data_IF_930363772561
#
_entry.id   IF_930363772561
#
_cell.length_a   1.000
_cell.length_b   1.000
_cell.length_c   1.000
_cell.angle_alpha   90.00
_cell.angle_beta   90.00
_cell.angle_gamma   90.00
#
_symmetry.space_group_name_H-M   'P 1'
#
loop_
_entity.id
_entity.type
_entity.pdbx_description
1 polymer ?
#
# COMPACT_ATOMS: atom_id res chain seq x y z
N UNK A 1 8.06 -32.13 -6.51
CA UNK A 1 9.46 -31.79 -6.32
C UNK A 1 9.54 -30.52 -5.60
N UNK A 2 10.55 -30.20 -4.38
CA UNK A 2 11.02 -29.70 -3.68
C UNK A 2 11.64 -28.30 -4.59
N UNK A 3 11.29 -26.87 -4.89
CA UNK A 3 12.24 -26.30 -5.34
C UNK A 3 13.01 -25.45 -4.25
N UNK A 4 14.29 -25.67 -5.23
CA UNK A 4 15.40 -24.99 -4.70
C UNK A 4 15.09 -23.88 -3.74
N UNK A 5 16.04 -23.28 -2.46
CA UNK A 5 16.02 -22.17 -1.62
C UNK A 5 16.15 -21.21 -2.93
N UNK A 6 15.34 -19.96 -2.92
CA UNK A 6 15.76 -19.07 -3.90
C UNK A 6 16.50 -17.70 -3.04
N UNK A 7 16.79 -17.23 -3.62
CA UNK A 7 17.45 -15.28 -3.26
C UNK A 7 17.21 -14.33 -3.62
N UNK A 8 16.51 -13.43 -2.68
CA UNK A 8 15.84 -12.70 -3.16
C UNK A 8 16.76 -11.49 -2.41
N UNK A 9 16.98 -10.78 -3.06
CA UNK A 9 17.29 -9.29 -2.64
C UNK A 9 16.09 -7.71 -2.35
N UNK A 10 15.62 -7.43 -1.69
CA UNK A 10 15.13 -6.19 -1.40
C UNK A 10 15.65 -5.25 -0.77
N UNK A 11 15.17 -4.23 -1.51
CA UNK A 11 15.99 -2.85 -1.00
C UNK A 11 15.19 -2.06 0.28
N UNK A 12 16.20 -1.58 0.90
CA UNK A 12 15.79 -0.87 2.23
C UNK A 12 15.56 0.29 1.58
N UNK A 13 14.74 1.14 2.44
CA UNK A 13 14.49 2.75 2.10
C UNK A 13 15.09 3.02 3.02
N UNK A 14 16.20 4.38 3.20
CA UNK A 14 16.77 5.05 3.69
C UNK A 14 15.70 6.61 4.25
N UNK A 15 15.48 7.01 5.09
CA UNK A 15 14.80 7.84 5.86
C UNK A 15 15.56 9.01 5.69
N UNK A 16 14.47 10.28 5.63
CA UNK A 16 14.93 11.19 4.68
C UNK A 16 15.00 12.41 5.78
N UNK A 17 16.47 12.55 5.77
CA UNK A 17 16.93 13.67 7.20
C UNK A 17 16.15 14.95 7.28
N UNK A 18 15.45 15.53 8.57
CA UNK A 18 14.98 16.06 9.20
C UNK A 18 15.77 18.21 8.24
N UNK A 19 14.96 19.05 8.49
CA UNK A 19 15.50 20.32 8.43
C UNK A 19 15.17 21.28 9.35
N UNK A 20 16.41 21.98 9.72
CA UNK A 20 16.25 22.96 11.16
C UNK A 20 16.89 24.30 10.08
N UNK A 21 16.32 25.59 10.90
CA UNK A 21 17.06 26.73 11.02
C UNK A 21 18.17 26.62 11.51
N UNK A 22 18.96 27.33 11.68
CA UNK A 22 20.15 27.93 12.79
C UNK A 22 19.75 28.19 14.07
N UNK A 23 18.39 28.29 14.49
CA UNK A 23 18.33 28.13 16.03
C UNK A 23 18.09 26.79 16.56
N UNK A 24 18.04 25.74 15.16
CA UNK A 24 17.29 24.11 15.62
C UNK A 24 15.93 24.50 15.58
N UNK A 25 15.31 25.08 14.80
CA UNK A 25 13.77 25.16 15.19
C UNK A 25 13.34 24.55 13.91
N UNK A 26 12.81 23.17 13.42
CA UNK A 26 12.42 22.22 12.91
C UNK A 26 11.44 22.85 11.94
N UNK A 27 11.46 23.03 10.55
CA UNK A 27 11.26 23.59 9.64
C UNK A 27 10.66 21.93 8.70
N UNK A 28 11.37 20.86 8.40
CA UNK A 28 10.53 20.11 7.99
C UNK A 28 10.67 18.63 8.30
N UNK A 29 10.28 18.04 8.77
CA UNK A 29 10.19 16.20 9.59
C UNK A 29 9.53 14.98 9.18
N UNK A 30 9.82 14.08 9.19
CA UNK A 30 9.17 12.47 9.03
C UNK A 30 8.65 12.24 10.12
N UNK A 31 6.92 12.64 9.55
CA UNK A 31 5.57 11.74 10.46
C UNK A 31 5.20 10.78 9.79
N UNK A 32 5.14 9.20 11.33
CA UNK A 32 4.41 7.88 10.97
C UNK A 32 3.28 8.74 10.06
N UNK A 33 2.65 7.55 9.22
CA UNK A 33 1.39 7.68 8.36
C UNK A 33 1.20 6.44 8.06
N UNK A 34 -0.14 6.24 8.88
CA UNK A 34 -0.60 4.84 9.24
C UNK A 34 -1.57 4.59 7.27
N UNK A 35 -1.25 3.69 6.40
CA UNK A 35 -2.22 3.48 5.89
C UNK A 35 -3.30 2.22 5.45
N UNK A 36 -4.53 2.20 5.21
CA UNK A 36 -5.11 0.92 4.89
C UNK A 36 -5.55 0.85 3.35
N UNK A 37 -5.19 -0.48 2.99
CA UNK A 37 -4.81 -1.00 1.94
C UNK A 37 -5.84 -2.42 1.28
N UNK A 38 -6.12 -2.33 0.12
CA UNK A 38 -6.53 -4.11 -0.22
C UNK A 38 -5.69 -4.22 -1.18
N UNK A 39 -5.44 -5.59 -1.02
CA UNK A 39 -4.31 -6.39 -2.12
C UNK A 39 -5.54 -7.70 -2.76
N UNK A 40 -5.90 -7.21 -4.19
CA UNK A 40 -6.85 -8.35 -4.33
C UNK A 40 -5.66 -9.92 -4.97
N UNK A 41 -4.73 -9.48 -4.96
CA UNK A 41 -3.99 -10.96 -4.84
C UNK A 41 -3.96 -12.18 -4.09
N UNK A 42 -4.41 -11.79 -2.81
CA UNK A 42 -5.12 -13.04 -1.44
C UNK A 42 -6.51 -13.37 -2.12
N UNK A 43 -7.18 -12.45 -2.17
CA UNK A 43 -8.71 -12.32 -2.72
C UNK A 43 -9.04 -13.34 -3.83
N UNK A 44 -8.23 -13.20 -4.99
CA UNK A 44 -7.94 -14.24 -6.03
C UNK A 44 -7.75 -15.29 -5.79
N UNK A 45 -7.28 -15.76 -4.94
CA UNK A 45 -6.60 -17.25 -3.99
C UNK A 45 -8.05 -17.80 -3.97
N UNK A 46 -8.85 -17.38 -2.92
CA UNK A 46 -10.36 -17.85 -3.02
C UNK A 46 -11.39 -18.33 -4.10
N UNK A 47 -11.89 -19.43 -4.25
CA UNK A 47 -12.52 -19.77 -5.55
C UNK A 47 -13.43 -19.13 -5.74
N UNK A 48 -13.75 -18.89 -7.03
CA UNK A 48 -15.26 -18.02 -7.55
C UNK A 48 -16.20 -18.65 -7.20
N UNK A 49 -16.17 -19.79 -6.94
CA UNK A 49 -17.61 -20.83 -6.69
C UNK A 49 -17.23 -22.11 -5.99
N UNK A 50 -17.96 -22.75 -5.17
CA UNK A 50 -17.72 -23.84 -4.49
C UNK A 50 -19.23 -24.37 -4.62
N UNK A 51 -19.00 -25.80 -4.50
CA UNK A 51 -20.42 -26.85 -4.37
C UNK A 51 -20.51 -26.94 -3.10
N UNK A 52 -21.78 -26.85 -2.45
CA UNK A 52 -22.20 -26.68 -1.44
C UNK A 52 -23.27 -27.65 -1.36
N UNK A 53 -23.23 -28.73 -0.15
CA UNK A 53 -24.06 -29.63 -0.17
C UNK A 53 -25.06 -29.05 1.03
N UNK A 54 -26.19 -29.56 0.64
CA UNK A 54 -27.32 -28.88 2.01
C UNK A 54 -27.87 -29.78 2.47
N UNK A 55 -28.01 -29.23 4.12
CA UNK A 55 -28.62 -30.40 5.09
C UNK A 55 -29.63 -31.65 4.45
N UNK A 56 -30.10 -31.22 3.10
CA UNK A 56 -31.07 -32.07 2.19
C UNK A 56 -30.73 -32.77 1.32
N UNK A 57 -28.89 -32.84 1.14
CA UNK A 57 -28.47 -33.61 -0.23
C UNK A 57 -28.31 -32.84 -1.39
N UNK A 58 -29.11 -31.74 -1.45
CA UNK A 58 -29.07 -30.93 -2.74
C UNK A 58 -27.53 -30.28 -3.06
N UNK A 59 -26.76 -30.24 -3.75
CA UNK A 59 -25.57 -29.45 -4.47
C UNK A 59 -26.42 -28.52 -5.18
N UNK A 60 -25.88 -27.03 -4.50
CA UNK A 60 -26.23 -25.57 -5.09
C UNK A 60 -24.33 -25.45 -4.75
N UNK A 61 -24.42 -24.60 -6.50
CA UNK A 61 -23.49 -23.51 -6.60
C UNK A 61 -23.19 -22.14 -6.32
N UNK A 62 -22.22 -21.86 -5.07
CA UNK A 62 -22.56 -20.76 -4.34
C UNK A 62 -21.18 -19.81 -4.77
N UNK A 63 -21.43 -18.88 -5.37
CA UNK A 63 -20.25 -17.52 -5.36
C UNK A 63 -19.25 -17.10 -3.87
N UNK A 64 -18.66 -18.18 -3.37
CA UNK A 64 -17.90 -17.17 -2.30
C UNK A 64 -16.99 -15.97 -2.19
N UNK A 65 -16.75 -16.13 -3.64
CA UNK A 65 -15.60 -15.32 -3.55
C UNK A 65 -16.48 -13.82 -3.84
N UNK A 66 -18.01 -13.64 -4.01
CA UNK A 66 -18.66 -12.60 -3.93
C UNK A 66 -18.80 -12.48 -2.81
N UNK A 67 -19.45 -13.89 -2.50
CA UNK A 67 -19.90 -13.19 -0.43
C UNK A 67 -18.68 -12.67 0.11
N UNK A 68 -17.61 -13.64 0.15
CA UNK A 68 -16.47 -12.40 0.68
C UNK A 68 -16.35 -11.28 0.57
N UNK A 69 -16.01 -10.87 -0.45
CA UNK A 69 -15.82 -9.17 -0.92
C UNK A 69 -17.22 -8.22 -0.51
N UNK A 70 -18.31 -8.65 -0.07
CA UNK A 70 -19.23 -7.92 0.37
C UNK A 70 -18.90 -8.04 2.06
N UNK A 71 -18.79 -9.36 2.72
CA UNK A 71 -18.57 -9.34 4.05
C UNK A 71 -17.45 -8.71 4.59
N UNK A 72 -16.09 -8.50 3.75
CA UNK A 72 -15.13 -7.54 3.44
C UNK A 72 -15.27 -6.28 3.23
N UNK A 73 -16.09 -6.12 2.28
CA UNK A 73 -16.84 -4.57 2.37
C UNK A 73 -17.18 -3.91 3.34
N UNK A 74 -18.33 -5.09 3.57
CA UNK A 74 -19.33 -4.54 4.95
C UNK A 74 -18.13 -4.27 6.07
N UNK A 75 -17.41 -5.43 6.38
CA UNK A 75 -16.49 -4.93 7.75
C UNK A 75 -15.28 -3.28 7.89
N UNK A 76 -14.62 -3.69 6.55
CA UNK A 76 -13.98 -1.87 6.09
C UNK A 76 -15.02 -0.88 6.49
N UNK A 77 -15.61 -0.55 5.64
CA UNK A 77 -16.95 0.51 5.56
C UNK A 77 -17.61 0.60 7.41
N UNK A 78 -17.41 -0.17 8.06
CA UNK A 78 -17.91 0.02 9.65
C UNK A 78 -16.36 0.43 10.27
N UNK A 79 -14.90 -0.40 9.87
CA UNK A 79 -14.11 0.21 10.85
C UNK A 79 -13.46 1.59 10.04
N UNK A 80 -13.91 2.15 9.27
CA UNK A 80 -12.69 3.10 8.38
C UNK A 80 -14.02 4.60 8.36
N UNK A 81 -15.44 4.09 8.43
CA UNK A 81 -16.40 4.70 8.58
C UNK A 81 -17.01 5.43 7.08
N UNK A 82 -16.40 4.67 6.14
CA UNK A 82 -16.90 4.75 4.45
C UNK A 82 -18.12 4.08 4.13
N UNK A 83 -18.42 4.30 2.94
CA UNK A 83 -19.61 4.06 2.57
C UNK A 83 -19.34 2.49 2.14
N UNK A 84 -20.27 1.61 2.26
CA UNK A 84 -20.14 0.32 1.80
C UNK A 84 -20.30 -0.33 0.03
N UNK A 85 -20.82 0.42 -0.29
CA UNK A 85 -21.18 0.26 -2.07
C UNK A 85 -19.58 0.95 -2.57
N UNK A 86 -19.01 2.10 -2.32
CA UNK A 86 -17.77 2.49 -2.58
C UNK A 86 -16.85 1.69 -2.40
N UNK A 87 -16.59 1.18 -1.36
CA UNK A 87 -15.62 0.07 -1.01
C UNK A 87 -15.56 -1.09 -1.93
N UNK A 88 -16.79 -1.63 -1.98
CA UNK A 88 -17.17 -3.03 -2.71
C UNK A 88 -16.60 -2.91 -4.44
N UNK A 89 -17.41 -1.28 -4.77
CA UNK A 89 -17.04 -0.92 -6.66
C UNK A 89 -15.22 -0.72 -6.24
N UNK A 90 -14.92 0.04 -5.19
CA UNK A 90 -13.53 0.04 -5.45
C UNK A 90 -12.63 -1.01 -5.90
N UNK A 91 -13.10 -1.88 -5.00
CA UNK A 91 -12.41 -3.72 -4.71
C UNK A 91 -12.36 -4.10 -6.45
N UNK A 92 -14.07 -4.03 -7.10
CA UNK A 92 -14.25 -4.48 -8.21
C UNK A 92 -13.83 -3.93 -9.36
N UNK A 93 -13.23 -2.67 -9.36
CA UNK A 93 -12.46 -1.83 -10.55
C UNK A 93 -11.15 -1.98 -10.39
N UNK A 94 -10.50 -2.10 -9.31
CA UNK A 94 -9.18 -2.02 -9.03
C UNK A 94 -8.67 -3.72 -9.26
N UNK A 95 -9.51 -4.67 -8.76
CA UNK A 95 -9.36 -6.38 -9.08
C UNK A 95 -8.36 -5.81 -10.82
N UNK A 96 -8.64 -5.72 -11.78
CA UNK A 96 -8.62 -5.68 -13.15
C UNK A 96 -7.04 -4.99 -13.21
N UNK A 97 -7.17 -3.41 -12.82
CA UNK A 97 -5.33 -3.10 -12.63
C UNK A 97 -4.54 -3.44 -11.88
N UNK A 98 -4.96 -3.77 -10.73
CA UNK A 98 -4.10 -4.01 -9.62
C UNK A 98 -4.11 -5.94 -8.82
N UNK A 99 -4.12 -5.96 -9.61
CA UNK A 99 -4.33 -7.50 -9.39
C UNK A 99 -3.34 -8.56 -8.46
N UNK A 100 -2.03 -7.73 -8.46
CA UNK A 100 -0.71 -8.58 -7.67
C UNK A 100 -0.09 -7.03 -7.07
N UNK A 101 -0.76 -6.14 -7.12
CA UNK A 101 -0.07 -4.78 -5.88
C UNK A 101 -1.07 -4.50 -5.15
N UNK A 102 -0.88 -4.35 -3.52
CA UNK A 102 -1.92 -3.33 -2.69
C UNK A 102 -2.22 -2.18 -3.31
N UNK A 103 -3.63 -1.51 -3.04
CA UNK A 103 -3.71 -0.03 -3.70
C UNK A 103 -4.20 0.23 -2.01
N UNK A 104 -4.09 1.73 -1.73
CA UNK A 104 -4.40 2.38 -0.27
C UNK A 104 -5.97 2.73 -0.89
N UNK A 105 -7.04 1.94 0.53
CA UNK A 105 -7.96 2.84 0.60
C UNK A 105 -8.52 3.80 1.15
N UNK A 106 -7.32 4.03 1.88
CA UNK A 106 -7.48 5.24 3.50
C UNK A 106 -6.16 5.48 4.04
N UNK A 107 -5.71 6.68 3.73
CA UNK A 107 -4.45 7.43 4.04
C UNK A 107 -4.78 7.95 5.38
N UNK A 108 -3.45 7.69 6.32
CA UNK A 108 -3.56 8.82 7.32
C UNK A 108 -4.67 8.14 9.02
N UNK A 109 -4.97 6.63 8.51
CA UNK A 109 -5.94 6.48 9.79
C UNK A 109 -4.83 6.25 10.75
N UNK A 110 -5.92 6.52 12.41
CA UNK A 110 -5.67 6.85 13.59
C UNK A 110 -4.47 5.41 13.83
N UNK A 111 -3.79 5.48 14.93
CA UNK A 111 -2.80 4.52 15.32
C UNK A 111 -3.65 3.26 15.96
N UNK A 112 -4.47 3.45 16.89
CA UNK A 112 -5.95 2.69 17.72
C UNK A 112 -6.54 1.60 16.07
N UNK A 113 -6.46 2.04 15.03
CA UNK A 113 -7.30 1.30 14.17
C UNK A 113 -6.55 0.79 12.87
N UNK A 114 -5.22 1.35 12.85
CA UNK A 114 -3.54 0.52 12.27
C UNK A 114 -3.86 -0.50 12.92
N UNK A 115 -3.61 -0.52 14.39
CA UNK A 115 -2.96 -1.86 15.10
C UNK A 115 -4.46 -2.83 15.06
N UNK A 116 -5.85 -2.31 15.12
CA UNK A 116 -6.52 -3.19 15.23
C UNK A 116 -6.41 -4.13 14.00
N UNK A 117 -6.79 -3.20 13.27
CA UNK A 117 -6.69 -3.90 11.55
C UNK A 117 -5.15 -4.81 11.16
N UNK A 118 -4.06 -4.34 11.70
CA UNK A 118 -3.06 -5.21 11.48
C UNK A 118 -3.40 -6.68 12.21
N UNK A 119 -4.05 -6.82 13.16
CA UNK A 119 -3.69 -7.86 13.97
C UNK A 119 -5.35 -8.73 13.65
N UNK A 120 -6.03 -8.25 12.46
CA UNK A 120 -7.45 -8.55 11.43
C UNK A 120 -6.59 -9.03 10.21
N UNK A 121 -5.28 -8.46 9.98
CA UNK A 121 -4.97 -9.11 8.54
C UNK A 121 -4.78 -10.68 8.07
N UNK A 122 -4.57 -11.46 9.09
CA UNK A 122 -4.25 -12.70 9.20
C UNK A 122 -5.82 -13.47 9.14
N UNK A 123 -6.77 -12.70 9.16
CA UNK A 123 -8.02 -13.55 9.63
C UNK A 123 -8.81 -13.01 8.21
N UNK A 124 -8.31 -11.96 7.53
CA UNK A 124 -9.22 -11.12 6.59
C UNK A 124 -8.01 -11.50 5.05
N UNK A 125 -8.27 -11.92 4.74
CA UNK A 125 -7.54 -12.24 2.98
C UNK A 125 -7.40 -11.40 2.06
N UNK A 126 -6.39 -10.15 1.72
CA UNK A 126 -6.61 -9.01 1.23
C UNK A 126 -6.72 -7.67 1.68
N UNK A 127 -6.76 -7.91 3.37
CA UNK A 127 -6.55 -6.48 4.06
C UNK A 127 -4.81 -6.20 4.09
N UNK A 128 -4.51 -5.00 3.86
CA UNK A 128 -3.27 -4.71 3.95
C UNK A 128 -2.86 -3.76 4.11
N UNK A 129 -2.26 -3.56 5.39
CA UNK A 129 -1.82 -2.61 6.48
C UNK A 129 -0.64 -2.29 6.27
N UNK A 130 -0.35 -0.77 6.12
CA UNK A 130 0.90 -0.78 6.02
C UNK A 130 1.42 0.58 6.66
N UNK A 131 2.75 0.92 7.20
CA UNK A 131 3.12 2.21 7.86
C UNK A 131 3.91 2.84 6.82
N UNK A 132 3.93 3.98 6.47
CA UNK A 132 4.72 5.25 5.70
C UNK A 132 5.21 6.11 6.51
N UNK A 133 6.16 6.79 5.48
CA UNK A 133 6.86 8.17 6.54
C UNK A 133 6.16 9.21 5.51
N UNK A 134 5.40 10.29 5.78
CA UNK A 134 4.86 11.41 4.92
C UNK A 134 6.08 12.51 5.58
N UNK A 135 6.15 13.65 5.00
CA UNK A 135 6.85 14.72 4.94
C UNK A 135 6.08 16.22 5.69
N UNK A 136 6.23 16.48 6.54
CA UNK A 136 5.81 17.55 7.39
C UNK A 136 6.23 18.61 7.56
N UNK A 137 5.73 19.52 7.12
CA UNK A 137 6.23 21.35 7.20
C UNK A 137 5.25 21.81 8.35
N UNK A 138 6.17 22.30 9.66
CA UNK A 138 5.15 23.24 10.43
C UNK A 138 4.94 24.40 10.37
N UNK A 139 5.81 25.06 9.69
CA UNK A 139 5.67 26.47 9.06
C UNK A 139 4.58 26.71 8.13
N UNK A 140 4.37 25.76 7.45
CA UNK A 140 3.67 25.41 5.75
C UNK A 140 3.94 26.87 4.71
N UNK A 141 3.38 27.68 4.64
CA UNK A 141 3.59 28.58 4.13
C UNK A 141 4.94 29.18 3.96
N UNK A 142 5.19 29.85 5.06
CA UNK A 142 6.42 30.95 5.65
C UNK A 142 7.29 30.53 4.88
N UNK A 143 7.67 28.80 4.80
CA UNK A 143 8.86 28.49 4.12
C UNK A 143 9.00 28.08 2.71
N UNK A 144 7.82 27.80 2.62
CA UNK A 144 7.09 27.10 1.38
C UNK A 144 8.20 27.30 -0.12
N UNK A 145 8.39 29.00 -0.48
CA UNK A 145 9.08 28.68 -1.70
C UNK A 145 10.50 28.75 -1.32
N UNK A 146 11.05 28.60 -0.25
CA UNK A 146 12.59 28.62 0.20
C UNK A 146 12.89 26.97 -0.13
N UNK A 147 11.87 26.58 0.98
CA UNK A 147 12.38 24.92 0.92
C UNK A 147 11.55 24.26 0.06
N UNK A 148 10.58 24.50 -0.31
CA UNK A 148 10.04 23.95 -2.01
C UNK A 148 9.46 22.20 -0.43
N UNK A 149 8.74 21.54 -1.78
CA UNK A 149 8.04 20.26 -1.31
C UNK A 149 8.66 18.75 -2.17
N UNK A 150 8.37 17.63 -1.00
CA UNK A 150 8.39 16.72 -1.89
C UNK A 150 6.78 15.98 -2.10
N UNK A 151 6.92 15.52 -2.94
CA UNK A 151 5.30 14.72 -3.53
C UNK A 151 6.11 12.97 -4.22
N UNK A 152 5.17 11.83 -4.57
CA UNK A 152 5.15 11.33 -5.33
C UNK A 152 6.15 11.33 -6.27
N UNK A 153 6.68 10.49 -6.91
CA UNK A 153 7.86 10.70 -8.21
C UNK A 153 6.84 10.52 -9.53
N UNK A 154 7.24 11.83 -10.30
CA UNK A 154 6.33 11.60 -11.39
C UNK A 154 6.58 10.72 -12.45
N UNK A 155 5.95 10.27 -13.89
CA UNK A 155 7.05 8.60 -14.61
C UNK A 155 8.21 10.19 -15.37
N UNK A 156 7.77 11.90 -15.26
CA UNK A 156 9.20 12.17 -16.64
C UNK A 156 10.35 12.18 -14.79
N UNK A 157 10.29 12.47 -13.60
CA UNK A 157 10.91 12.82 -12.84
C UNK A 157 11.71 11.23 -13.05
N UNK A 158 10.99 9.86 -12.64
CA UNK A 158 11.29 8.53 -12.96
C UNK A 158 12.15 8.29 -13.97
N UNK A 159 11.88 8.76 -15.39
CA UNK A 159 12.86 8.42 -16.48
C UNK A 159 14.17 9.23 -16.05
N UNK A 160 14.16 10.55 -15.64
CA UNK A 160 15.39 11.16 -15.57
C UNK A 160 16.67 10.81 -14.91
N UNK A 161 15.62 10.19 -13.33
CA UNK A 161 16.33 9.39 -12.51
C UNK A 161 17.03 7.82 -13.27
N UNK A 162 16.54 7.50 -13.40
CA UNK A 162 16.79 6.04 -13.94
C UNK A 162 17.95 6.74 -15.06
N UNK A 163 17.79 7.69 -16.16
CA UNK A 163 19.13 7.85 -17.24
C UNK A 163 20.23 8.17 -16.28
N UNK A 164 19.94 9.08 -15.47
CA UNK A 164 21.00 9.32 -14.71
C UNK A 164 22.01 8.01 -14.05
N UNK A 165 20.89 7.26 -13.19
CA UNK A 165 21.73 5.98 -12.80
C UNK A 165 22.43 5.48 -13.64
N UNK A 166 22.22 5.10 -14.90
CA UNK A 166 22.57 4.34 -15.95
C UNK A 166 24.01 5.10 -16.24
N UNK A 167 23.89 6.20 -16.40
CA UNK A 167 25.14 7.30 -16.74
C UNK A 167 26.27 6.83 -15.87
N UNK A 168 25.44 7.24 -14.44
CA UNK A 168 26.86 7.26 -12.96
C UNK A 168 27.48 5.84 -13.16
N UNK A 169 26.61 4.62 -13.60
CA UNK A 169 27.04 3.39 -13.45
C UNK A 169 27.98 2.91 -14.83
N UNK A 170 28.18 3.50 -15.55
CA UNK A 170 28.79 3.63 -16.84
C UNK A 170 30.35 4.81 -16.74
N UNK A 171 29.89 5.32 -15.85
CA UNK A 171 31.01 6.58 -14.95
C UNK A 171 32.21 5.33 -14.75
N UNK A 172 31.52 4.73 -13.03
CA UNK A 172 32.26 3.97 -12.26
C UNK A 172 32.72 2.91 -12.84
N UNK A 173 31.99 1.87 -14.22
CA UNK A 173 32.76 1.19 -14.67
C UNK A 173 34.44 1.24 -15.13
N UNK A 174 34.15 2.61 -15.87
CA UNK A 174 35.38 3.21 -16.85
C UNK A 174 36.57 3.72 -15.55
N UNK A 175 35.77 3.87 -14.42
CA UNK A 175 37.08 4.48 -13.52
C UNK A 175 37.54 2.77 -13.13
N UNK A 176 36.80 1.39 -13.27
CA UNK A 176 37.17 0.30 -12.45
C UNK A 176 38.08 -0.45 -13.64
N UNK A 177 38.35 -0.08 -14.93
CA UNK A 177 38.92 -0.38 -15.59
C UNK A 177 40.19 0.80 -16.26
#
# INVERSE_FOLDING_TARGET
>A
EAYRPQRRSVPEHCDRAGVCDRFGKTLAENVLQYNVGISYRAIRDIPTRVWHTDEQGNKRLVPVRKDYIKKFADFLAQELHMDRDFVEDTIHAKASVLGSVPYILQANVSERTFLRLKMLEKDWPGLHVESSVRRHYPEGRTVADLLGYVGPISAEEHRKITRELGNLRECIRAYEE
#
